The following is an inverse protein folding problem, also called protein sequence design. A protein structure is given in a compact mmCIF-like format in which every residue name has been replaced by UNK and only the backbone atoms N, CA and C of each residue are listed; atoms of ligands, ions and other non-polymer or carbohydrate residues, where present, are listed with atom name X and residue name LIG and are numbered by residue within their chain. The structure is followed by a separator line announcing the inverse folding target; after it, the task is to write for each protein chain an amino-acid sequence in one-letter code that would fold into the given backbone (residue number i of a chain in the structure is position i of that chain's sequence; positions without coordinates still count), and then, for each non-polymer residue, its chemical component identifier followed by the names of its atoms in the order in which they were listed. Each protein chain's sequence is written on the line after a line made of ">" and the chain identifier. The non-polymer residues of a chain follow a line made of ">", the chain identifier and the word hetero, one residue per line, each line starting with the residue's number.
data_IF_445872838747
#
_entry.id   IF_445872838747
#
_cell.length_a   1.000
_cell.length_b   1.000
_cell.length_c   1.000
_cell.angle_alpha   90.00
_cell.angle_beta   90.00
_cell.angle_gamma   90.00
#
_symmetry.space_group_name_H-M   'P 1'
#
loop_
_entity.id
_entity.type
_entity.pdbx_description
1 polymer ?
#
# COMPACT_ATOMS: atom_id res chain seq x y z
N UNK A 1 -5.85 -13.05 21.10
CA UNK A 1 -5.98 -11.53 20.12
C UNK A 1 -4.56 -11.36 19.67
N UNK A 2 -4.41 -12.18 18.35
CA UNK A 2 -3.08 -11.64 17.66
C UNK A 2 -2.80 -10.23 17.62
N UNK A 3 -1.87 -9.61 18.45
CA UNK A 3 -1.74 -8.22 17.78
C UNK A 3 -1.21 -8.37 16.18
N UNK A 4 -1.59 -7.84 15.60
CA UNK A 4 -1.63 -7.60 14.14
C UNK A 4 -0.35 -6.60 14.09
N UNK A 5 0.98 -6.91 13.85
CA UNK A 5 1.98 -6.04 13.48
C UNK A 5 1.39 -5.06 12.44
N UNK A 6 1.49 -3.64 13.28
CA UNK A 6 1.37 -2.87 12.51
C UNK A 6 2.75 -3.15 11.35
N UNK A 7 2.00 -2.48 9.54
CA UNK A 7 2.90 -2.51 8.61
C UNK A 7 3.96 -0.94 8.79
N UNK A 8 4.75 -0.89 8.54
CA UNK A 8 5.65 0.05 8.98
C UNK A 8 6.35 0.92 7.28
N UNK A 9 5.92 1.87 7.34
CA UNK A 9 6.48 2.51 6.39
C UNK A 9 7.56 4.01 6.83
N UNK A 10 8.51 3.50 5.90
CA UNK A 10 9.89 4.22 6.58
C UNK A 10 9.99 5.81 5.44
N UNK A 11 10.12 6.74 6.17
CA UNK A 11 10.46 7.98 4.98
C UNK A 11 12.56 7.91 5.19
N UNK A 12 12.82 7.41 3.35
CA UNK A 12 14.31 7.06 3.47
C UNK A 12 15.48 8.37 4.09
N UNK A 13 16.50 7.98 4.29
CA UNK A 13 17.21 8.90 5.24
C UNK A 13 18.36 8.75 3.80
N UNK A 14 18.26 7.79 2.96
CA UNK A 14 19.99 7.71 1.90
C UNK A 14 18.84 7.32 0.74
N UNK A 15 19.45 7.33 -0.55
CA UNK A 15 19.07 6.50 -1.60
C UNK A 15 19.31 5.14 -1.39
N UNK A 16 18.45 4.27 -1.81
CA UNK A 16 18.19 2.90 -1.99
C UNK A 16 17.72 2.02 -3.32
N UNK A 17 17.43 1.20 -3.49
CA UNK A 17 16.83 0.23 -4.79
C UNK A 17 15.74 -0.62 -4.15
N UNK A 18 14.89 -0.92 -4.70
CA UNK A 18 13.57 -1.64 -4.96
C UNK A 18 14.33 -3.09 -5.14
N UNK A 19 14.18 -4.00 -3.63
CA UNK A 19 14.55 -5.48 -4.10
C UNK A 19 13.99 -5.97 -5.32
N UNK A 20 12.60 -5.54 -5.62
CA UNK A 20 11.54 -6.35 -6.29
C UNK A 20 11.90 -5.94 -8.27
N UNK A 21 11.74 -4.85 -7.90
CA UNK A 21 11.39 -3.84 -9.38
C UNK A 21 12.76 -3.25 -9.74
N UNK A 22 13.79 -3.31 -8.96
CA UNK A 22 15.10 -2.32 -9.25
C UNK A 22 14.94 -1.06 -9.37
N UNK A 23 13.61 -0.46 -9.25
CA UNK A 23 13.62 1.09 -8.95
C UNK A 23 14.66 1.78 -8.37
N UNK A 24 15.38 2.93 -8.95
CA UNK A 24 15.53 3.88 -7.72
C UNK A 24 14.87 4.22 -6.79
N UNK A 25 15.24 4.54 -5.96
CA UNK A 25 14.54 4.99 -4.67
C UNK A 25 14.91 6.07 -3.73
N UNK A 26 14.88 7.21 -4.33
CA UNK A 26 16.06 8.35 -3.90
C UNK A 26 15.64 8.79 -2.33
N UNK A 27 16.08 9.58 -1.87
CA UNK A 27 15.91 10.57 -0.29
C UNK A 27 14.63 10.63 -0.30
N UNK A 28 14.32 10.68 0.90
CA UNK A 28 12.98 11.00 1.22
C UNK A 28 11.45 10.32 0.90
N UNK A 29 11.84 8.92 -0.12
CA UNK A 29 11.17 8.02 -0.67
C UNK A 29 11.14 7.37 0.78
N UNK A 30 8.91 7.05 0.19
CA UNK A 30 8.96 5.99 1.13
C UNK A 30 8.62 4.60 0.88
N UNK A 31 9.71 3.75 1.80
CA UNK A 31 9.74 2.55 1.44
C UNK A 31 8.98 1.75 2.76
N UNK A 32 9.06 0.41 2.45
CA UNK A 32 8.56 -0.96 2.90
C UNK A 32 10.25 -1.75 3.51
N UNK A 33 10.17 -2.37 4.22
CA UNK A 33 10.93 -3.84 4.27
C UNK A 33 10.60 -4.92 3.76
N UNK A 34 11.00 -5.87 3.00
CA UNK A 34 11.02 -7.04 3.45
C UNK A 34 11.24 -7.69 4.17
N UNK A 35 10.66 -9.35 4.41
CA UNK A 35 12.03 -10.13 5.79
C UNK A 35 13.60 -10.30 6.01
N UNK A 36 13.81 -10.08 4.58
CA UNK A 36 15.25 -9.89 4.40
C UNK A 36 15.90 -7.94 4.65
N UNK A 37 14.59 -7.85 5.03
CA UNK A 37 15.27 -6.37 5.08
C UNK A 37 15.69 -5.45 4.30
N UNK A 38 15.33 -6.11 2.71
CA UNK A 38 15.45 -5.05 1.35
C UNK A 38 14.72 -4.34 1.71
N UNK A 39 15.12 -2.57 0.76
CA UNK A 39 14.12 -1.50 0.42
C UNK A 39 13.45 -2.18 -0.23
N UNK A 40 11.90 -1.65 0.16
CA UNK A 40 10.72 -2.27 -1.36
C UNK A 40 9.47 -0.76 -1.25
N UNK A 41 9.78 -0.78 -2.70
CA UNK A 41 8.35 0.50 -3.22
C UNK A 41 7.25 -0.08 -2.86
N UNK A 42 6.61 1.37 -2.38
CA UNK A 42 5.17 1.08 -2.11
C UNK A 42 4.46 0.33 -3.09
N UNK A 43 4.76 0.82 -4.38
CA UNK A 43 4.01 -0.30 -5.28
C UNK A 43 4.30 -1.57 -5.33
N UNK A 44 5.62 -2.21 -5.26
CA UNK A 44 5.80 -3.66 -4.66
C UNK A 44 5.21 -4.40 -3.43
N UNK A 45 5.54 -3.63 -2.64
CA UNK A 45 4.74 -4.03 -0.90
C UNK A 45 2.90 -3.67 -0.84
N UNK A 46 2.16 -3.59 -2.20
CA UNK A 46 0.45 -3.59 -2.47
C UNK A 46 0.15 -2.01 -1.65
N UNK A 47 1.43 -1.09 -1.36
CA UNK A 47 0.73 0.32 -0.39
C UNK A 47 0.22 1.31 -0.93
N UNK A 48 0.75 1.52 -2.44
CA UNK A 48 0.54 2.21 -3.19
C UNK A 48 -0.68 2.98 -3.36
N UNK A 49 -2.13 2.24 -2.93
CA UNK A 49 -2.60 2.96 -2.91
C UNK A 49 -3.64 3.52 -1.88
N UNK A 50 -2.64 3.33 -0.77
CA UNK A 50 -2.81 3.94 0.56
C UNK A 50 -2.93 5.27 0.73
N UNK A 51 -3.86 6.18 1.27
CA UNK A 51 -3.41 7.77 1.31
C UNK A 51 -2.76 8.18 2.91
N UNK A 52 -1.96 9.37 2.58
CA UNK A 52 -0.91 9.76 4.23
C UNK A 52 -2.28 10.48 4.83
N UNK A 53 -2.19 10.11 6.07
CA UNK A 53 -2.60 11.08 6.91
C UNK A 53 -1.42 11.49 7.87
N UNK A 54 -1.35 12.65 8.18
CA UNK A 54 -0.27 13.20 8.81
C UNK A 54 -0.30 13.24 10.35
N UNK A 55 0.30 12.85 11.48
CA UNK A 55 0.20 12.95 12.56
C UNK A 55 -0.44 14.48 13.23
N UNK A 56 -1.63 14.22 14.38
CA UNK A 56 -2.14 15.63 15.15
C UNK A 56 -3.71 14.99 15.06
N UNK A 57 -4.54 15.08 14.41
CA UNK A 57 -5.90 14.44 14.68
C UNK A 57 -5.54 13.05 14.73
N UNK A 58 -5.71 12.89 16.37
CA UNK A 58 -6.12 11.27 17.06
C UNK A 58 -7.56 10.44 16.84
N UNK A 59 -8.08 11.60 16.54
CA UNK A 59 -9.86 10.66 16.21
C UNK A 59 -9.76 10.22 14.73
N UNK A 60 -9.12 11.09 13.90
CA UNK A 60 -9.04 10.66 12.66
C UNK A 60 -7.76 9.50 12.08
N UNK A 61 -6.59 9.23 13.22
CA UNK A 61 -6.02 8.49 12.83
C UNK A 61 -6.84 7.00 13.36
N UNK A 62 -7.66 7.02 14.23
CA UNK A 62 -8.39 6.43 15.18
C UNK A 62 -9.41 5.70 14.02
N UNK A 63 -10.10 6.10 13.78
CA UNK A 63 -10.77 6.05 12.25
C UNK A 63 -10.72 5.25 11.03
N UNK A 64 -9.35 5.76 10.76
CA UNK A 64 -8.75 4.94 9.64
C UNK A 64 -8.11 3.43 10.30
N UNK A 65 -7.39 3.71 11.64
CA UNK A 65 -7.17 2.00 11.42
C UNK A 65 -8.53 1.45 12.29
N UNK A 66 -9.23 1.89 12.18
CA UNK A 66 -10.78 1.01 12.73
C UNK A 66 -11.15 0.33 11.55
N UNK A 67 -11.49 1.31 10.66
CA UNK A 67 -12.39 1.16 9.48
C UNK A 67 -11.79 0.76 8.15
N UNK A 68 -10.17 0.54 8.02
CA UNK A 68 -9.93 0.41 6.88
C UNK A 68 -8.81 -1.25 7.56
N UNK A 69 -8.92 -1.67 6.01
CA UNK A 69 -8.87 -3.27 6.36
C UNK A 69 -7.04 -3.28 6.36
N UNK A 70 -6.70 -2.73 5.80
CA UNK A 70 -5.35 -2.01 5.93
C UNK A 70 -4.61 -0.77 5.95
N UNK A 71 -3.29 -0.89 6.66
CA UNK A 71 -2.70 0.05 6.88
C UNK A 71 -1.72 0.44 7.51
N UNK A 72 -0.73 1.20 7.27
CA UNK A 72 0.47 1.43 8.07
C UNK A 72 0.71 2.75 8.49
N UNK A 73 1.81 1.94 9.63
CA UNK A 73 2.12 3.57 10.29
C UNK A 73 3.80 4.34 9.55
N UNK A 74 3.79 5.44 9.40
CA UNK A 74 4.26 6.21 9.00
C UNK A 74 5.47 6.91 9.86
N UNK A 75 6.44 6.34 9.52
CA UNK A 75 7.84 6.68 10.90
C UNK A 75 9.06 7.18 9.88
N UNK A 76 9.67 8.04 10.88
CA UNK A 76 10.65 9.42 9.90
C UNK A 76 12.28 9.05 11.22
N UNK A 77 12.90 8.95 11.02
CA UNK A 77 14.56 8.88 11.74
C UNK A 77 14.85 10.28 11.87
N UNK A 78 14.62 10.56 13.41
CA UNK A 78 15.17 11.81 14.16
C UNK A 78 16.28 11.78 14.48
N UNK A 79 17.83 12.17 13.62
CA UNK A 79 19.16 12.44 14.10
C UNK A 79 19.13 13.46 15.56
N UNK A 80 18.71 13.94 15.63
CA UNK A 80 18.54 14.77 17.07
C UNK A 80 18.29 14.23 18.09
N UNK A 81 17.53 12.91 18.26
CA UNK A 81 17.05 11.78 19.37
C UNK A 81 17.44 10.39 18.68
N UNK A 82 18.04 10.23 17.40
CA UNK A 82 18.58 8.93 17.18
C UNK A 82 17.74 7.70 17.13
N UNK A 83 16.37 8.35 17.11
CA UNK A 83 15.00 6.99 16.95
C UNK A 83 13.81 7.38 16.05
N UNK A 84 13.43 6.32 15.82
CA UNK A 84 12.45 6.54 14.52
C UNK A 84 11.06 7.42 15.33
N UNK A 85 9.94 8.02 14.71
CA UNK A 85 9.64 8.57 15.33
C UNK A 85 7.89 8.64 14.73
N UNK A 86 7.11 8.28 14.82
CA UNK A 86 5.75 8.36 14.06
C UNK A 86 5.26 10.14 13.86
N UNK A 87 5.39 9.58 12.28
CA UNK A 87 5.26 10.54 11.37
C UNK A 87 3.21 11.32 11.01
N UNK A 88 2.98 9.80 10.59
CA UNK A 88 1.62 10.01 10.67
C UNK A 88 0.73 8.25 10.33
N UNK A 89 0.25 8.35 9.58
CA UNK A 89 -0.69 6.89 9.17
C UNK A 89 -1.59 7.01 7.51
N UNK A 90 -0.86 5.86 6.54
CA UNK A 90 -1.30 5.92 5.64
C UNK A 90 -2.87 4.53 5.44
N UNK A 91 -3.57 4.69 5.03
CA UNK A 91 -4.84 3.92 5.00
C UNK A 91 -5.63 4.60 3.83
N UNK A 92 -7.07 3.68 3.54
CA UNK A 92 -8.04 4.11 3.12
C UNK A 92 -9.10 4.77 3.05
N UNK A 93 -9.21 5.07 4.48
CA UNK A 93 -10.16 6.39 4.72
C UNK A 93 -9.62 7.77 4.19
N UNK A 94 -9.08 8.49 3.98
CA UNK A 94 -8.33 9.39 3.61
C UNK A 94 -8.53 9.73 2.18
N UNK A 95 -8.10 8.72 1.32
CA UNK A 95 -8.74 8.47 0.13
C UNK A 95 -10.13 8.58 -0.30
N UNK A 96 -11.24 8.51 0.16
CA UNK A 96 -12.23 8.49 0.28
C UNK A 96 -13.07 9.64 0.65
N UNK A 97 -12.27 10.26 1.80
CA UNK A 97 -12.72 11.72 1.53
C UNK A 97 -11.87 12.80 0.86
N UNK A 98 -10.76 12.40 0.19
CA UNK A 98 -10.53 14.02 -0.83
C UNK A 98 -11.07 13.69 -2.18
N UNK A 99 -11.41 12.28 -2.83
CA UNK A 99 -12.04 12.14 -3.64
C UNK A 99 -11.09 11.94 -4.80
N UNK A 100 -9.69 11.81 -4.41
CA UNK A 100 -8.55 11.54 -5.24
C UNK A 100 -9.24 10.62 -5.63
N UNK A 101 -9.39 10.58 -7.33
CA UNK A 101 -9.94 9.54 -8.43
C UNK A 101 -8.39 8.54 -8.74
N UNK A 102 -7.48 8.91 -8.79
CA UNK A 102 -6.08 8.07 -8.82
C UNK A 102 -6.37 6.94 -7.44
N UNK A 103 -6.06 7.88 -6.65
CA UNK A 103 -6.31 6.75 -5.05
C UNK A 103 -7.42 6.06 -4.94
N UNK A 104 -8.33 6.12 -5.45
CA UNK A 104 -9.72 5.44 -5.97
C UNK A 104 -9.30 4.38 -6.62
N UNK A 105 -8.88 4.66 -8.06
CA UNK A 105 -8.54 3.77 -9.08
C UNK A 105 -7.66 2.64 -8.35
N UNK A 106 -6.52 3.25 -7.62
CA UNK A 106 -5.60 1.91 -7.24
C UNK A 106 -6.28 1.53 -6.25
N UNK A 107 -6.87 1.76 -5.49
CA UNK A 107 -7.41 0.95 -4.70
C UNK A 107 -8.58 0.32 -4.66
N UNK A 108 -9.16 0.46 -5.49
CA UNK A 108 -10.49 -0.94 -6.56
C UNK A 108 -9.85 -1.35 -7.48
N UNK A 109 -8.72 -1.36 -7.94
CA UNK A 109 -7.72 -2.00 -8.69
C UNK A 109 -6.72 -3.42 -7.95
N UNK A 110 -6.52 -2.87 -6.45
CA UNK A 110 -5.75 -3.46 -5.76
C UNK A 110 -6.86 -4.53 -5.16
N UNK A 111 -8.03 -3.80 -4.56
CA UNK A 111 -9.61 -5.32 -4.25
C UNK A 111 -9.46 -5.86 -5.05
N UNK A 112 -9.94 -5.45 -6.84
CA UNK A 112 -10.18 -6.77 -7.49
C UNK A 112 -9.07 -7.71 -8.02
N UNK A 113 -7.95 -7.22 -7.46
CA UNK A 113 -6.71 -8.24 -7.35
C UNK A 113 -6.86 -8.87 -6.10
N UNK A 114 -6.86 -8.84 -5.04
CA UNK A 114 -6.68 -9.68 -4.04
C UNK A 114 -8.29 -10.85 -3.73
N UNK A 115 -9.26 -9.69 -4.03
CA UNK A 115 -10.65 -10.55 -3.88
C UNK A 115 -11.14 -11.50 -4.76
N UNK A 116 -10.88 -11.08 -6.49
CA UNK A 116 -11.84 -11.38 -7.32
C UNK A 116 -11.01 -12.39 -8.08
N UNK A 117 -9.19 -12.29 -7.96
CA UNK A 117 -8.18 -13.27 -8.48
C UNK A 117 -7.45 -14.20 -7.79
N UNK A 118 -6.90 -14.84 -8.28
CA UNK A 118 -5.81 -16.20 -7.68
C UNK A 118 -4.74 -15.57 -7.26
N UNK A 119 -4.49 -13.97 -7.10
CA UNK A 119 -3.49 -13.30 -6.63
C UNK A 119 -2.68 -13.81 -5.44
N UNK A 120 -3.41 -14.00 -4.57
CA UNK A 120 -3.18 -13.86 -3.12
C UNK A 120 -2.31 -15.80 -3.16
N UNK A 121 -3.26 -16.52 -3.96
CA UNK A 121 -2.91 -18.09 -3.77
C UNK A 121 -1.64 -18.24 -4.77
N UNK A 122 -1.22 -16.79 -5.51
CA UNK A 122 0.18 -17.11 -6.57
C UNK A 122 1.55 -16.76 -5.59
N UNK A 123 1.00 -15.24 -4.27
CA UNK A 123 1.83 -15.46 -3.51
C UNK A 123 2.11 -17.01 -2.40
N UNK A 124 1.23 -17.69 -2.32
CA UNK A 124 1.21 -18.09 -1.20
C UNK A 124 1.91 -19.29 -1.95
N UNK A 125 2.04 -19.68 -3.25
CA UNK A 125 3.29 -20.48 -3.69
C UNK A 125 4.56 -20.08 -3.56
N UNK A 126 4.79 -19.12 -3.21
CA UNK A 126 5.94 -18.22 -3.30
C UNK A 126 6.17 -17.85 -4.41
N UNK A 127 5.29 -17.52 -5.79
CA UNK A 127 5.39 -16.63 -6.83
C UNK A 127 5.68 -14.76 -6.57
N UNK A 128 6.88 -14.06 -6.63
CA UNK A 128 7.33 -13.06 -6.79
C UNK A 128 6.05 -12.07 -7.04
N UNK A 129 5.94 -10.96 -6.21
CA UNK A 129 4.75 -9.87 -6.62
C UNK A 129 4.62 -9.35 -7.88
N UNK A 130 5.81 -9.21 -8.55
CA UNK A 130 5.51 -9.10 -9.89
C UNK A 130 5.11 -9.66 -10.81
N UNK A 131 5.64 -10.60 -10.99
CA UNK A 131 5.07 -11.59 -11.45
C UNK A 131 3.93 -12.34 -11.58
N UNK A 132 3.14 -12.36 -10.16
CA UNK A 132 1.81 -12.22 -9.63
C UNK A 132 1.43 -11.52 -10.13
N UNK A 133 1.15 -10.25 -10.11
CA UNK A 133 0.74 -9.10 -10.92
C UNK A 133 0.11 -9.26 -12.47
N UNK A 134 1.89 -9.77 -13.43
CA UNK A 134 1.67 -9.52 -14.18
C UNK A 134 0.21 -11.19 -14.76
N UNK A 135 0.62 -12.28 -14.23
CA UNK A 135 -0.27 -13.38 -14.62
C UNK A 135 -1.56 -12.67 -13.96
N UNK A 136 -2.10 -12.09 -13.04
CA UNK A 136 -3.40 -12.17 -13.16
C UNK A 136 -3.96 -10.36 -13.41
N UNK A 137 -2.98 -9.73 -14.20
CA UNK A 137 -3.55 -8.38 -14.78
C UNK A 137 -4.50 -8.39 -15.88
N UNK A 138 -4.63 -9.24 -16.88
CA UNK A 138 -5.72 -9.67 -17.61
C UNK A 138 -6.86 -9.77 -17.31
N UNK A 139 -7.06 -10.64 -16.13
CA UNK A 139 -8.40 -10.56 -15.55
C UNK A 139 -8.48 -9.64 -14.53
N UNK A 140 -8.09 -8.72 -13.96
CA UNK A 140 -8.29 -7.67 -13.43
C UNK A 140 -8.81 -6.54 -14.44
N UNK A 141 -8.38 -6.02 -15.59
CA UNK A 141 -8.59 -5.70 -16.24
C UNK A 141 -9.96 -5.82 -17.02
N UNK A 142 -10.49 -7.47 -17.11
CA UNK A 142 -11.50 -7.55 -17.82
C UNK A 142 -12.77 -7.22 -16.88
N UNK A 143 -12.53 -7.29 -15.48
CA UNK A 143 -13.30 -7.03 -13.90
C UNK A 143 -13.30 -5.79 -14.31
N UNK A 144 -12.31 -4.63 -14.21
CA UNK A 144 -13.18 -3.55 -14.61
C UNK A 144 -13.55 -2.75 -15.67
N UNK A 145 -12.87 -3.78 -16.41
CA UNK A 145 -14.20 -3.24 -17.99
C UNK A 145 -15.25 -3.73 -17.96
N UNK A 146 -15.72 -4.69 -17.22
CA UNK A 146 -17.07 -4.93 -17.00
C UNK A 146 -18.20 -4.40 -15.76
N UNK A 147 -17.11 -3.82 -15.10
CA UNK A 147 -17.81 -2.69 -14.19
C UNK A 147 -17.68 -1.43 -14.55
N UNK A 148 -17.07 -0.94 -15.47
CA UNK A 148 -17.51 0.19 -16.17
C UNK A 148 -18.33 0.49 -17.25
N UNK A 149 -18.64 -1.10 -17.77
CA UNK A 149 -19.84 -0.70 -18.94
C UNK A 149 -20.85 -1.79 -18.44
N UNK A 150 -20.97 -2.46 -17.20
CA UNK A 150 -21.71 -3.37 -16.97
C UNK A 150 -23.44 -1.99 -16.25
N UNK A 151 -23.18 -1.11 -16.28
CA UNK A 151 -23.87 -0.24 -15.01
C UNK A 151 -24.80 0.77 -15.79
N UNK A 152 -24.71 0.06 -17.45
CA UNK A 152 -26.01 0.66 -18.54
C UNK A 152 -26.96 -0.37 -18.45
N UNK A 153 -27.64 -0.94 -17.37
CA UNK A 153 -28.97 -1.85 -17.74
C UNK A 153 -29.61 -1.68 -16.47
N UNK A 154 -30.81 -0.17 -16.45
CA UNK A 154 -31.54 -0.36 -16.19
C UNK A 154 -32.38 1.16 -16.30
#
# INVERSE_FOLDING_TARGET
>A
MSKSKDIAVFISTRNSICGECKQELGRRAWITLDRKRNALCLNCADLDHLVFLPSGDTALTRRSRKYSGLSAVVVKWLRARKRYEYSGRVGRSAAAKELDEEAVRLAVTAHVRHTETNYDKLLLKGIERRDAREKVYPEVSRILDRWKHGGSQD
#
